data_IF_332709528717
#
_entry.id   IF_332709528717
#
_cell.length_a   1.000
_cell.length_b   1.000
_cell.length_c   1.000
_cell.angle_alpha   90.00
_cell.angle_beta   90.00
_cell.angle_gamma   90.00
#
_symmetry.space_group_name_H-M   'P 1'
#
loop_
_entity.id
_entity.type
_entity.pdbx_description
1 polymer ?
#
# COMPACT_ATOMS: atom_id res chain seq x y z
N UNK A 1 23.43 0.66 29.44
CA UNK A 1 23.62 1.59 28.62
C UNK A 1 24.72 2.00 27.41
N UNK A 2 25.90 2.29 28.29
CA UNK A 2 27.08 2.38 27.53
C UNK A 2 27.54 1.80 26.05
N UNK A 3 27.33 0.44 26.47
CA UNK A 3 27.79 -0.39 24.90
C UNK A 3 26.66 -0.22 24.05
N UNK A 4 25.31 -0.15 24.21
CA UNK A 4 24.06 -0.22 23.84
C UNK A 4 23.94 1.38 22.87
N UNK A 5 25.05 2.41 23.36
CA UNK A 5 25.15 2.95 22.80
C UNK A 5 26.54 3.43 21.63
N UNK A 6 27.40 2.65 22.25
CA UNK A 6 28.49 2.28 20.53
C UNK A 6 27.82 2.10 19.54
N UNK A 7 26.77 0.62 20.07
CA UNK A 7 26.54 -0.23 19.04
C UNK A 7 25.56 0.55 18.32
N UNK A 8 24.71 1.73 18.97
CA UNK A 8 23.79 2.82 17.92
C UNK A 8 24.57 3.99 17.43
N UNK A 9 25.73 4.09 17.89
CA UNK A 9 27.08 4.69 17.07
C UNK A 9 27.18 4.26 15.32
N UNK A 10 27.31 3.05 16.06
CA UNK A 10 27.89 2.17 14.58
C UNK A 10 26.93 1.73 13.67
N UNK A 11 26.04 1.86 14.05
CA UNK A 11 24.06 1.68 12.95
C UNK A 11 24.14 2.99 12.31
N UNK A 12 24.41 3.99 13.09
CA UNK A 12 24.13 4.91 12.38
C UNK A 12 25.39 5.69 11.69
N UNK A 13 26.62 5.27 11.66
CA UNK A 13 27.15 5.34 10.91
C UNK A 13 27.29 4.28 9.68
N UNK A 14 27.45 3.51 9.84
CA UNK A 14 26.67 2.52 8.77
C UNK A 14 25.88 3.10 7.77
N UNK A 15 24.66 3.13 8.15
CA UNK A 15 23.43 3.77 7.69
C UNK A 15 24.23 5.47 6.74
N UNK A 16 24.72 5.77 7.04
CA UNK A 16 25.27 6.97 6.32
C UNK A 16 26.54 6.93 5.91
N UNK A 17 27.13 5.88 5.58
CA UNK A 17 28.08 5.30 4.69
C UNK A 17 27.21 4.69 3.32
N UNK A 18 26.13 4.16 3.34
CA UNK A 18 25.11 3.33 2.83
C UNK A 18 24.62 4.34 2.35
N UNK A 19 24.05 5.32 2.70
CA UNK A 19 23.57 6.60 2.17
C UNK A 19 24.59 7.35 1.11
N UNK A 20 25.72 7.31 1.82
CA UNK A 20 26.83 8.36 0.77
C UNK A 20 27.01 7.52 -0.59
N UNK A 21 27.03 6.11 -0.62
CA UNK A 21 27.49 5.72 -1.41
C UNK A 21 26.67 5.15 -2.21
N UNK A 22 24.91 4.95 -2.18
CA UNK A 22 23.97 5.35 -2.89
C UNK A 22 24.06 6.59 -3.97
N UNK A 23 23.96 7.77 -2.83
CA UNK A 23 24.64 8.95 -3.96
C UNK A 23 25.68 9.23 -4.73
N UNK A 24 26.72 8.33 -4.52
CA UNK A 24 27.53 8.67 -5.04
C UNK A 24 27.72 7.99 -6.31
N UNK A 25 27.07 6.63 -6.09
CA UNK A 25 27.40 5.66 -7.50
C UNK A 25 25.95 5.69 -8.30
N UNK A 26 25.04 6.22 -7.86
CA UNK A 26 23.59 6.53 -8.82
C UNK A 26 23.10 4.79 -8.75
N UNK A 27 23.40 4.28 -8.00
CA UNK A 27 22.73 2.97 -7.67
C UNK A 27 21.56 2.73 -6.82
N UNK A 28 20.82 1.79 -7.81
CA UNK A 28 19.23 1.75 -7.21
C UNK A 28 19.19 0.96 -5.84
N UNK A 29 20.28 -0.27 -5.79
CA UNK A 29 20.56 -1.09 -4.66
C UNK A 29 21.83 -1.19 -3.84
N UNK A 30 21.96 -1.01 -2.61
CA UNK A 30 23.11 -1.56 -1.87
C UNK A 30 22.53 -2.56 -1.07
N UNK A 31 23.86 -3.32 -0.89
CA UNK A 31 23.26 -4.75 0.44
C UNK A 31 23.34 -4.06 2.13
N UNK A 32 21.74 -4.34 2.32
CA UNK A 32 21.32 -3.31 3.46
C UNK A 32 21.77 -4.82 5.16
N UNK A 33 22.17 -5.79 4.26
CA UNK A 33 22.35 -6.68 5.59
C UNK A 33 22.91 -6.42 6.62
N UNK A 34 23.71 -5.59 6.94
CA UNK A 34 24.83 -5.12 8.06
C UNK A 34 23.82 -4.75 9.08
N UNK A 35 23.11 -3.50 7.94
CA UNK A 35 21.67 -2.70 9.07
C UNK A 35 20.65 -3.47 10.10
N UNK A 36 19.81 -4.86 9.32
CA UNK A 36 19.78 -5.72 9.58
C UNK A 36 20.15 -6.15 10.70
N UNK A 37 21.54 -7.30 10.89
CA UNK A 37 22.36 -7.40 12.05
C UNK A 37 22.72 -6.65 12.88
N UNK A 38 22.72 -5.51 12.86
CA UNK A 38 23.31 -4.62 13.68
C UNK A 38 22.08 -4.10 14.49
N UNK A 39 20.99 -4.08 13.83
CA UNK A 39 19.42 -3.34 14.35
C UNK A 39 19.04 -4.68 15.39
N UNK A 40 19.03 -5.82 15.02
CA UNK A 40 18.67 -6.83 15.84
C UNK A 40 19.68 -7.34 16.91
N UNK A 41 20.91 -6.89 16.71
CA UNK A 41 21.97 -7.38 18.24
C UNK A 41 21.61 -5.89 19.09
N UNK A 42 21.38 -4.81 18.51
CA UNK A 42 21.25 -3.85 19.31
C UNK A 42 19.59 -4.41 20.17
N UNK A 43 18.72 -4.80 19.45
CA UNK A 43 17.40 -5.02 20.04
C UNK A 43 17.41 -6.03 21.13
N UNK A 44 18.44 -7.30 20.85
CA UNK A 44 18.48 -8.30 21.70
C UNK A 44 19.67 -7.67 23.17
N UNK A 45 20.09 -7.26 22.71
CA UNK A 45 21.18 -5.92 23.57
C UNK A 45 20.07 -5.89 24.60
N UNK A 46 18.65 -4.99 24.55
CA UNK A 46 17.61 -4.09 25.18
C UNK A 46 17.09 -5.39 25.85
N UNK A 47 16.96 -5.99 25.02
CA UNK A 47 15.82 -7.54 25.52
C UNK A 47 16.81 -8.25 27.26
N UNK A 48 18.31 -8.33 26.49
CA UNK A 48 19.02 -8.66 28.00
C UNK A 48 18.64 -7.51 29.01
N UNK A 49 18.75 -5.99 28.76
CA UNK A 49 18.60 -5.12 29.43
C UNK A 49 17.38 -5.02 30.88
N UNK A 50 16.58 -5.41 29.77
CA UNK A 50 15.25 -5.48 30.18
C UNK A 50 14.41 -6.80 30.94
N UNK A 51 15.54 -7.58 31.23
CA UNK A 51 15.32 -9.29 31.65
C UNK A 51 15.94 -9.39 32.86
N UNK A 52 17.39 -8.19 33.13
CA UNK A 52 17.89 -8.23 33.99
C UNK A 52 17.66 -7.29 35.00
N UNK A 53 17.54 -6.16 34.82
CA UNK A 53 17.05 -4.95 35.39
C UNK A 53 15.64 -4.42 35.36
N UNK A 54 15.31 -3.50 36.31
CA UNK A 54 14.16 -2.94 35.98
C UNK A 54 14.31 -1.86 35.26
N UNK A 55 12.90 -1.96 34.49
CA UNK A 55 12.60 -0.73 33.18
C UNK A 55 12.77 0.72 34.09
N UNK A 56 13.57 1.62 33.65
CA UNK A 56 13.22 2.71 33.71
C UNK A 56 13.00 3.58 32.83
N UNK A 57 11.69 4.32 32.98
CA UNK A 57 10.97 5.16 31.86
C UNK A 57 11.74 5.55 30.75
N UNK A 58 12.69 6.19 30.95
CA UNK A 58 14.23 6.64 30.05
C UNK A 58 13.80 5.80 29.00
N UNK A 59 14.76 4.23 29.32
CA UNK A 59 15.49 3.60 28.92
C UNK A 59 13.86 2.77 28.05
N UNK A 60 12.97 2.85 28.50
CA UNK A 60 11.64 2.41 27.46
C UNK A 60 11.73 3.30 26.33
N UNK A 61 11.40 4.46 26.54
CA UNK A 61 11.46 5.39 25.51
C UNK A 61 12.67 5.54 24.68
N UNK A 62 13.99 5.18 25.16
CA UNK A 62 15.07 5.04 23.97
C UNK A 62 14.98 3.88 23.54
N UNK A 63 14.28 2.53 23.61
CA UNK A 63 14.33 1.70 23.06
C UNK A 63 13.33 1.82 22.09
N UNK A 64 11.98 2.59 22.58
CA UNK A 64 10.89 2.83 21.44
C UNK A 64 11.11 3.37 20.70
N UNK A 65 11.58 4.39 20.59
CA UNK A 65 12.67 5.17 19.58
C UNK A 65 13.46 4.52 19.05
N UNK A 66 14.38 4.21 19.44
CA UNK A 66 15.04 3.02 18.23
C UNK A 66 14.14 1.61 17.58
N UNK A 67 13.29 1.31 18.18
CA UNK A 67 12.41 0.44 17.34
C UNK A 67 12.09 1.12 16.31
N UNK A 68 11.32 2.42 16.42
CA UNK A 68 10.65 3.23 15.18
C UNK A 68 11.24 3.48 14.34
N UNK A 69 12.58 4.42 14.72
CA UNK A 69 13.49 4.86 13.21
C UNK A 69 14.26 3.05 12.52
N UNK A 70 14.43 2.36 13.09
CA UNK A 70 14.67 0.76 12.53
C UNK A 70 13.63 -0.33 12.14
N UNK A 71 12.40 0.24 12.07
CA UNK A 71 11.72 -0.69 11.65
C UNK A 71 11.41 -1.54 11.02
N UNK A 72 11.98 -1.69 9.83
CA UNK A 72 12.35 -2.10 8.50
C UNK A 72 13.60 -3.06 8.64
N UNK A 73 14.64 -2.78 9.50
CA UNK A 73 15.91 -3.68 9.81
C UNK A 73 15.34 -4.82 11.38
N UNK A 74 14.49 -4.56 12.08
CA UNK A 74 14.03 -4.88 13.65
C UNK A 74 13.07 -6.10 12.81
N UNK A 75 13.79 -7.99 13.08
CA UNK A 75 12.90 -8.74 12.47
C UNK A 75 11.90 -9.38 14.11
N UNK A 76 12.50 -8.97 15.35
CA UNK A 76 11.63 -9.62 16.50
C UNK A 76 11.53 -8.49 17.70
N UNK A 77 10.77 -6.89 16.93
CA UNK A 77 10.51 -6.28 17.95
C UNK A 77 9.12 -6.76 18.79
N UNK A 78 7.92 -7.43 18.19
CA UNK A 78 6.83 -7.98 18.94
C UNK A 78 6.58 -8.73 20.53
N UNK A 79 7.34 -10.02 20.26
CA UNK A 79 7.62 -10.40 21.11
C UNK A 79 8.76 -10.13 22.14
N UNK A 80 9.15 -8.82 21.97
CA UNK A 80 9.77 -8.58 23.39
C UNK A 80 8.68 -7.48 24.31
N UNK A 81 8.03 -6.74 23.44
CA UNK A 81 7.31 -5.67 24.11
C UNK A 81 6.04 -6.47 25.12
N UNK A 82 5.78 -8.33 24.54
CA UNK A 82 4.62 -9.17 25.13
C UNK A 82 5.23 -9.36 26.12
N UNK A 83 6.37 -9.96 26.62
CA UNK A 83 7.49 -10.03 27.52
C UNK A 83 7.55 -8.73 28.44
N UNK A 84 7.95 -7.82 27.90
CA UNK A 84 8.17 -6.42 28.35
C UNK A 84 6.47 -6.02 29.85
N UNK A 85 5.42 -6.25 28.73
CA UNK A 85 4.18 -5.70 29.50
C UNK A 85 3.70 -6.77 30.45
N UNK A 86 3.95 -8.30 30.37
CA UNK A 86 3.88 -9.21 31.10
C UNK A 86 4.53 -8.80 32.40
N UNK A 87 5.72 -8.49 32.90
CA UNK A 87 6.91 -8.04 33.76
C UNK A 87 6.62 -6.66 34.43
N UNK A 88 6.13 -5.67 33.65
CA UNK A 88 5.97 -4.43 34.34
C UNK A 88 4.31 -3.97 33.98
N UNK A 89 3.70 -5.13 34.29
CA UNK A 89 1.86 -4.84 34.33
C UNK A 89 1.39 -3.84 35.21
N UNK A 90 2.29 -3.74 36.27
CA UNK A 90 1.50 -2.88 37.29
C UNK A 90 1.87 -1.51 37.00
N UNK A 91 2.40 -1.23 35.84
CA UNK A 91 2.68 0.13 35.25
C UNK A 91 1.35 0.68 34.11
N UNK A 92 0.58 1.65 33.93
CA UNK A 92 -0.19 1.62 32.84
C UNK A 92 0.76 2.04 31.89
N UNK A 93 1.67 3.19 32.20
CA UNK A 93 2.47 4.03 31.06
C UNK A 93 3.19 2.80 30.06
N UNK A 94 3.77 1.66 30.42
CA UNK A 94 4.63 0.74 30.14
C UNK A 94 3.01 -0.08 28.77
N UNK A 95 1.88 0.03 28.70
CA UNK A 95 0.94 -0.11 28.30
C UNK A 95 0.66 0.59 27.03
N UNK A 96 0.59 1.76 27.41
CA UNK A 96 0.39 3.31 26.91
C UNK A 96 1.34 3.00 25.80
N UNK A 97 2.65 3.29 26.00
CA UNK A 97 4.04 3.25 25.11
C UNK A 97 3.78 1.87 24.10
N UNK A 98 3.78 0.95 24.63
CA UNK A 98 3.77 -0.20 23.63
C UNK A 98 2.72 0.08 22.40
N UNK A 99 1.27 0.20 23.19
CA UNK A 99 -0.12 0.22 22.25
C UNK A 99 0.36 1.07 21.15
N UNK A 100 0.85 2.42 21.34
CA UNK A 100 1.10 3.58 20.43
C UNK A 100 2.02 3.06 19.40
N UNK A 101 3.00 2.64 19.97
CA UNK A 101 4.14 2.12 19.20
C UNK A 101 3.57 1.01 17.77
N UNK A 102 2.68 0.14 18.69
CA UNK A 102 2.16 -0.93 17.77
C UNK A 102 1.37 -0.58 16.52
N UNK A 103 0.32 0.39 17.13
CA UNK A 103 -0.41 1.47 16.30
C UNK A 103 0.30 2.63 15.36
N UNK A 104 0.61 3.70 16.05
CA UNK A 104 1.37 4.63 14.85
C UNK A 104 2.65 4.12 14.06
N UNK A 105 3.87 3.70 14.63
CA UNK A 105 4.88 3.32 13.70
C UNK A 105 4.56 1.62 13.20
N UNK A 106 3.95 0.99 13.60
CA UNK A 106 4.24 0.10 13.17
C UNK A 106 3.07 -0.83 12.68
N UNK A 107 1.63 0.03 12.18
CA UNK A 107 0.59 -0.05 11.85
C UNK A 107 -0.35 -1.40 12.18
N UNK A 108 -0.02 -2.03 13.76
CA UNK A 108 -0.66 -3.08 13.96
C UNK A 108 -1.33 -2.95 14.65
N UNK A 109 -2.54 -2.51 14.23
CA UNK A 109 -3.66 -2.47 15.06
C UNK A 109 -4.39 -3.71 15.67
N UNK A 110 -3.94 -4.77 16.06
CA UNK A 110 -4.21 -6.15 16.53
C UNK A 110 -3.12 -6.17 17.69
N UNK A 111 -1.95 -6.05 17.70
CA UNK A 111 -1.23 -5.98 18.88
C UNK A 111 -1.63 -5.04 19.71
N UNK A 112 -1.96 -3.38 19.33
CA UNK A 112 -2.48 -1.97 19.73
C UNK A 112 -3.45 -2.56 20.68
N UNK A 113 -4.66 -2.74 19.83
CA UNK A 113 -5.34 -3.21 20.99
C UNK A 113 -5.20 -4.13 21.68
N UNK A 114 -4.32 -5.46 21.64
CA UNK A 114 -4.08 -6.79 22.54
C UNK A 114 -3.92 -6.14 23.87
N UNK A 115 -2.28 -5.06 23.45
CA UNK A 115 -1.88 -4.12 24.65
C UNK A 115 -2.50 -3.48 25.69
N UNK A 116 -3.93 -2.33 25.04
CA UNK A 116 -4.71 -2.00 25.41
C UNK A 116 -5.57 -2.50 26.51
N UNK A 117 -5.93 -3.39 25.77
CA UNK A 117 -7.13 -4.82 26.53
C UNK A 117 -6.14 -5.29 27.67
N UNK A 118 -4.77 -5.62 27.82
CA UNK A 118 -4.45 -6.32 28.50
C UNK A 118 -4.13 -5.00 29.81
N UNK A 119 -3.74 -3.92 29.45
CA UNK A 119 -3.34 -2.88 30.81
C UNK A 119 -4.59 -2.53 31.24
N UNK A 120 -5.62 -3.01 30.82
CA UNK A 120 -7.07 -2.15 31.29
C UNK A 120 -7.66 -3.76 32.26
N UNK A 121 -6.98 -5.07 32.49
CA UNK A 121 -7.83 -5.60 32.91
C UNK A 121 -6.67 -5.41 34.38
N UNK A 122 -5.66 -4.63 34.57
CA UNK A 122 -4.84 -4.38 35.93
C UNK A 122 -5.36 -3.09 35.99
N UNK A 123 -5.32 -2.20 35.18
CA UNK A 123 -5.66 -0.66 35.19
C UNK A 123 -7.60 0.18 34.66
N UNK A 124 -7.80 -0.73 35.22
CA UNK A 124 -9.40 -0.75 34.72
C UNK A 124 -10.18 0.74 34.85
N UNK A 125 -9.66 1.45 35.78
CA UNK A 125 -9.80 2.90 35.64
C UNK A 125 -8.97 4.30 35.18
N UNK A 126 -7.96 3.82 34.34
CA UNK A 126 -6.55 4.39 34.25
C UNK A 126 -7.29 5.22 33.13
N UNK A 127 -7.50 6.54 33.26
CA UNK A 127 -8.26 7.64 32.66
C UNK A 127 -7.23 7.58 31.16
N UNK A 128 -5.83 7.89 31.45
CA UNK A 128 -5.11 7.93 30.03
C UNK A 128 -4.86 6.38 29.64
N UNK A 129 -4.89 5.62 29.81
CA UNK A 129 -4.91 4.42 29.04
C UNK A 129 -6.54 4.28 28.63
N UNK A 130 -7.49 4.66 28.82
CA UNK A 130 -8.55 4.74 28.55
C UNK A 130 -8.89 5.87 27.52
N UNK A 131 -7.90 6.97 27.25
CA UNK A 131 -8.22 8.27 26.44
C UNK A 131 -7.13 7.97 25.42
N UNK A 132 -5.92 6.89 25.33
CA UNK A 132 -5.55 6.77 24.30
C UNK A 132 -6.06 5.73 23.42
N UNK A 133 -6.72 4.62 24.18
CA UNK A 133 -7.35 3.70 23.62
C UNK A 133 -8.58 3.91 22.53
N UNK A 134 -9.38 5.61 23.03
CA UNK A 134 -10.02 6.21 22.46
C UNK A 134 -9.29 6.54 21.05
N UNK A 135 -8.56 7.37 21.64
CA UNK A 135 -7.92 8.08 20.43
C UNK A 135 -7.41 7.36 19.20
N UNK A 136 -6.83 5.69 19.77
CA UNK A 136 -6.16 5.39 18.61
C UNK A 136 -7.51 4.22 17.39
N UNK A 137 -8.74 4.24 18.53
CA UNK A 137 -9.99 3.70 17.95
C UNK A 137 -10.67 4.98 16.67
N UNK A 138 -10.39 6.65 17.04
CA UNK A 138 -11.16 7.12 16.40
C UNK A 138 -10.23 7.49 15.13
N UNK A 139 -9.06 7.46 15.67
CA UNK A 139 -7.76 7.66 14.01
C UNK A 139 -8.36 6.62 13.28
N UNK A 140 -8.18 4.83 13.33
CA UNK A 140 -8.44 4.25 12.39
C UNK A 140 -10.17 4.22 12.08
N UNK A 141 -11.05 5.46 12.54
CA UNK A 141 -11.98 5.16 11.79
C UNK A 141 -11.82 6.22 10.83
N UNK A 142 -11.24 7.02 11.23
CA UNK A 142 -11.04 8.23 10.00
C UNK A 142 -10.36 8.02 9.08
N UNK A 143 -9.25 6.97 9.11
CA UNK A 143 -8.25 6.52 7.87
C UNK A 143 -8.84 5.43 7.15
N UNK A 144 -10.76 4.73 7.74
CA UNK A 144 -11.24 3.74 6.65
C UNK A 144 -11.71 4.35 6.41
N UNK A 145 -12.68 5.69 6.73
CA UNK A 145 -13.83 6.55 5.99
C UNK A 145 -12.70 7.17 4.92
N UNK A 146 -11.46 7.90 4.80
CA UNK A 146 -10.81 8.18 3.92
C UNK A 146 -10.31 6.96 2.66
N UNK A 147 -9.95 6.08 3.34
CA UNK A 147 -9.94 5.32 2.26
C UNK A 147 -10.90 4.38 1.83
N UNK A 148 -12.17 4.17 2.23
CA UNK A 148 -13.32 4.16 1.39
C UNK A 148 -13.69 5.05 0.69
N UNK A 149 -13.68 6.30 1.01
CA UNK A 149 -13.88 7.67 0.08
C UNK A 149 -13.51 7.37 -1.43
N UNK A 150 -11.68 7.07 -1.34
CA UNK A 150 -10.45 6.84 -2.33
C UNK A 150 -11.16 5.26 -3.15
N UNK A 151 -11.30 4.41 -2.83
CA UNK A 151 -12.07 3.45 -3.44
C UNK A 151 -13.34 3.58 -4.01
N UNK A 152 -14.57 4.44 -3.15
CA UNK A 152 -15.59 5.08 -4.04
C UNK A 152 -15.04 6.03 -5.36
N UNK A 153 -14.35 6.80 -5.00
CA UNK A 153 -13.92 7.93 -6.44
C UNK A 153 -13.36 7.04 -7.08
N UNK A 154 -12.51 6.12 -7.16
CA UNK A 154 -11.97 5.16 -8.48
C UNK A 154 -12.74 4.46 -8.76
N UNK A 155 -13.92 3.52 -8.28
CA UNK A 155 -14.64 2.76 -8.65
C UNK A 155 -15.44 3.53 -9.71
N UNK A 156 -16.00 4.99 -9.28
CA UNK A 156 -16.89 5.94 -9.96
C UNK A 156 -15.99 6.11 -11.29
N UNK A 157 -14.84 6.29 -11.33
CA UNK A 157 -13.96 6.93 -12.82
C UNK A 157 -14.14 5.88 -13.86
N UNK A 158 -13.34 4.92 -12.76
CA UNK A 158 -13.39 3.36 -13.61
C UNK A 158 -15.03 3.00 -14.73
N UNK A 159 -15.92 3.47 -13.75
CA UNK A 159 -17.15 2.87 -14.19
C UNK A 159 -17.67 4.36 -15.71
N UNK A 160 -17.28 5.10 -15.52
CA UNK A 160 -17.36 6.35 -16.66
C UNK A 160 -16.40 5.88 -17.41
N UNK A 161 -15.14 5.34 -17.68
CA UNK A 161 -14.29 5.07 -18.57
C UNK A 161 -14.73 4.05 -19.11
N UNK A 162 -15.25 3.05 -18.46
CA UNK A 162 -16.09 2.18 -19.02
C UNK A 162 -17.14 2.04 -20.01
N UNK A 163 -18.37 2.94 -19.62
CA UNK A 163 -19.15 3.59 -20.10
C UNK A 163 -18.67 4.25 -21.67
N UNK A 164 -17.67 5.09 -21.44
CA UNK A 164 -17.20 5.63 -22.55
C UNK A 164 -16.85 4.61 -23.87
N UNK A 165 -15.73 3.91 -23.35
CA UNK A 165 -15.75 3.02 -24.13
C UNK A 165 -16.37 2.11 -25.12
N UNK A 166 -17.76 1.77 -24.29
CA UNK A 166 -18.80 0.81 -24.71
C UNK A 166 -19.86 1.93 -25.61
N UNK A 167 -19.51 3.45 -25.48
CA UNK A 167 -20.14 4.25 -26.56
C UNK A 167 -19.54 4.52 -27.82
N UNK A 168 -17.97 4.36 -27.23
CA UNK A 168 -17.30 4.56 -28.80
C UNK A 168 -17.18 3.28 -29.77
N UNK A 169 -17.20 1.82 -28.99
CA UNK A 169 -17.26 0.56 -29.31
C UNK A 169 -18.74 0.15 -30.35
N UNK A 170 -19.85 0.98 -29.76
CA UNK A 170 -21.44 0.70 -30.66
C UNK A 170 -21.53 1.62 -31.36
N UNK A 171 -20.52 3.15 -31.54
CA UNK A 171 -21.12 4.11 -32.94
C UNK A 171 -20.11 3.80 -33.82
N UNK A 172 -18.73 2.86 -33.37
CA UNK A 172 -17.59 2.17 -34.38
C UNK A 172 -18.81 1.08 -35.29
N UNK A 173 -19.57 -0.03 -34.41
CA UNK A 173 -20.34 -0.94 -35.28
C UNK A 173 -21.59 -0.29 -35.95
N UNK A 174 -22.01 0.51 -35.47
CA UNK A 174 -23.21 1.24 -36.33
C UNK A 174 -21.94 2.03 -37.62
N UNK A 175 -21.51 2.29 -37.33
CA UNK A 175 -20.84 3.38 -38.80
C UNK A 175 -20.66 1.92 -39.65
N UNK A 176 -19.59 0.76 -39.23
CA UNK A 176 -19.44 -0.93 -40.47
C UNK A 176 -20.80 -0.78 -40.61
N UNK A 177 -21.78 -1.34 -40.37
CA UNK A 177 -23.34 -1.47 -40.73
C UNK A 177 -23.77 -0.27 -41.69
N UNK A 178 -23.49 0.72 -41.37
CA UNK A 178 -23.87 1.34 -42.86
C UNK A 178 -22.80 1.56 -43.88
N UNK A 179 -21.69 0.82 -43.79
CA UNK A 179 -20.94 1.25 -44.52
C UNK A 179 -20.99 -0.44 -45.97
N UNK A 180 -21.13 -1.16 -44.62
CA UNK A 180 -21.25 -2.37 -45.72
C UNK A 180 -22.76 -2.18 -46.57
N UNK A 181 -23.62 -2.03 -45.68
CA UNK A 181 -25.16 -1.61 -46.32
C UNK A 181 -24.97 -0.53 -47.74
N UNK A 182 -24.38 0.60 -47.81
CA UNK A 182 -24.15 1.36 -48.95
C UNK A 182 -22.91 0.70 -50.26
N UNK A 183 -21.90 -0.43 -49.72
CA UNK A 183 -21.65 -1.29 -50.47
C UNK A 183 -22.27 -2.41 -51.22
N UNK A 184 -23.03 -2.89 -50.46
CA UNK A 184 -24.34 -3.95 -50.84
C UNK A 184 -25.12 -2.90 -52.08
N UNK A 185 -26.20 -1.82 -51.60
CA UNK A 185 -26.16 -1.27 -52.93
C UNK A 185 -25.61 -0.81 -54.05
N UNK A 186 -24.35 -0.13 -53.68
CA UNK A 186 -23.89 0.17 -54.78
C UNK A 186 -23.28 -1.06 -55.82
N UNK A 187 -23.15 -2.08 -55.66
CA UNK A 187 -22.71 -3.59 -56.23
C UNK A 187 -23.96 -3.79 -57.07
N UNK A 188 -24.91 -3.77 -56.37
CA UNK A 188 -26.07 -4.13 -57.23
C UNK A 188 -26.53 -2.77 -57.84
N UNK A 189 -26.59 -1.38 -58.11
CA UNK A 189 -26.25 -0.64 -59.13
C UNK A 189 -25.42 -1.33 -60.48
N UNK A 190 -24.04 -1.50 -60.14
CA UNK A 190 -23.43 -2.06 -60.67
C UNK A 190 -23.68 -2.92 -61.57
N UNK A 191 -24.28 -4.17 -60.73
CA UNK A 191 -24.96 -4.96 -61.96
C UNK A 191 -25.84 -4.23 -62.97
N UNK A 192 -26.67 -4.03 -62.33
CA UNK A 192 -27.53 -3.76 -63.26
C UNK A 192 -27.30 -2.51 -64.37
N UNK A 193 -26.13 -1.52 -63.99
CA UNK A 193 -25.38 -0.90 -65.35
C UNK A 193 -24.97 -1.99 -66.00
N UNK A 194 -24.27 -2.88 -65.70
CA UNK A 194 -24.02 -4.07 -66.68
C UNK A 194 -24.94 -4.72 -67.16
N UNK A 195 -26.03 -4.91 -66.89
CA UNK A 195 -27.15 -5.70 -67.69
C UNK A 195 -27.44 -4.78 -68.41
N UNK A 196 -27.71 -3.38 -68.64
CA UNK A 196 -28.34 -2.24 -69.16
C UNK A 196 -26.98 -2.44 -70.35
N UNK A 197 -25.69 -1.70 -70.10
CA UNK A 197 -24.86 -1.89 -71.03
C UNK A 197 -24.87 -3.51 -71.95
N UNK A 198 -24.78 -4.70 -71.68
CA UNK A 198 -24.95 -5.53 -72.56
C UNK A 198 -26.30 -5.62 -73.29
N UNK A 199 -27.13 -5.17 -72.70
CA UNK A 199 -28.54 -5.26 -73.47
C UNK A 199 -29.04 -4.31 -74.86
N UNK A 200 -28.26 -2.90 -74.65
CA UNK A 200 -27.83 -2.12 -75.75
C UNK A 200 -26.63 -2.46 -76.21
N UNK A 201 -25.74 -3.19 -76.25
CA UNK A 201 -25.00 -3.80 -77.02
C UNK A 201 -25.65 -5.03 -78.29
N UNK A 202 -26.27 -5.53 -77.71
CA UNK A 202 -27.20 -6.44 -78.17
C UNK A 202 -27.90 -6.24 -79.05
N UNK A 203 -28.56 -5.07 -78.62
CA UNK A 203 -29.46 -4.39 -79.90
C UNK A 203 -28.88 -3.22 -81.14
N UNK A 204 -27.44 -3.26 -80.51
CA UNK A 204 -26.47 -2.32 -81.43
C UNK A 204 -26.23 -3.49 -82.71
N UNK A 205 -25.88 -4.83 -82.19
CA UNK A 205 -25.20 -5.51 -83.07
C UNK A 205 -26.55 -5.92 -83.67
N UNK A 206 -27.92 -6.08 -83.15
CA UNK A 206 -28.73 -6.12 -84.48
C UNK A 206 -29.59 -5.58 -85.39
N UNK A 207 -29.30 -4.13 -85.20
CA UNK A 207 -29.17 -3.07 -86.09
C UNK A 207 -28.08 -3.23 -87.29
N UNK A 208 -26.75 -3.48 -87.03
CA UNK A 208 -25.74 -3.40 -87.91
C UNK A 208 -26.11 -4.77 -88.62
N UNK A 209 -26.98 -5.67 -88.43
CA UNK A 209 -27.27 -6.92 -89.24
C UNK A 209 -28.58 -6.96 -90.21
N UNK A 210 -29.26 -5.99 -90.51
CA UNK A 210 -29.82 -5.25 -91.56
C UNK A 210 -29.55 -4.08 -92.58
#
# INVERSE_FOLDING_TARGET
>A
MKQIKVELNMLDTCQLKIDQEMKENDTEYINTEILTILSNRINDMYNSMFLLFPVEKTSLSEYIEFCSNNTLFITKCSNMLDTLMSRYHSDPEVHITAATYEFDDRNDVESARKFFAEGLKYHKNCSSLILEKINAILAQHKENDEGMRTVKFNFRKNLKNINIKIAKANSKTTKEKLIEEKQKILNNYKTCEKSIQRGLSDLYEQLDNI
#
